data_IF_505246392504
#
_entry.id   IF_505246392504
#
_cell.length_a   1.000
_cell.length_b   1.000
_cell.length_c   1.000
_cell.angle_alpha   90.00
_cell.angle_beta   90.00
_cell.angle_gamma   90.00
#
_symmetry.space_group_name_H-M   'P 1'
#
loop_
_entity.id
_entity.type
_entity.pdbx_description
1 polymer ?
#
# COMPACT_ATOMS: atom_id res chain seq x y z
N UNK A 1 -9.43 -9.76 -4.25
CA UNK A 1 -8.18 -9.16 -3.22
C UNK A 1 -9.01 -8.51 -2.01
N UNK A 2 -8.62 -8.42 -0.57
CA UNK A 2 -9.60 -8.31 -0.01
C UNK A 2 -9.26 -7.14 0.06
N UNK A 3 -8.58 -5.92 -0.41
CA UNK A 3 -8.63 -4.89 -0.57
C UNK A 3 -10.11 -4.01 -1.54
N UNK A 4 -9.97 -4.81 -2.67
CA UNK A 4 -10.77 -4.50 -3.23
C UNK A 4 -11.94 -4.48 -3.15
N UNK A 5 -12.17 -5.90 -2.70
CA UNK A 5 -13.73 -6.77 -2.74
C UNK A 5 -14.41 -6.50 -0.86
N UNK A 6 -13.49 -6.28 -0.32
CA UNK A 6 -14.17 -5.90 0.90
C UNK A 6 -13.81 -4.69 1.76
N UNK A 7 -12.53 -4.07 1.55
CA UNK A 7 -12.30 -2.94 1.99
C UNK A 7 -12.34 -1.69 0.31
N UNK A 8 -13.02 -2.13 -0.25
CA UNK A 8 -13.15 -1.00 -1.93
C UNK A 8 -12.11 -0.15 -2.24
N UNK A 9 -10.52 -0.31 -1.61
CA UNK A 9 -9.35 0.32 -1.88
C UNK A 9 -8.80 -0.27 -3.07
N UNK A 10 -8.45 0.23 -3.62
CA UNK A 10 -7.38 0.43 -4.98
C UNK A 10 -5.94 0.41 -4.29
N UNK A 11 -5.09 -0.13 -4.83
CA UNK A 11 -3.85 -0.34 -4.21
C UNK A 11 -2.84 0.46 -5.40
N UNK A 12 -2.16 0.92 -4.80
CA UNK A 12 -1.19 2.09 -5.25
C UNK A 12 0.10 1.97 -4.62
N UNK A 13 1.52 1.72 -5.27
CA UNK A 13 2.44 1.69 -5.20
C UNK A 13 3.37 2.82 -5.00
N UNK A 14 3.47 3.62 -3.71
CA UNK A 14 4.30 5.00 -3.76
C UNK A 14 5.73 4.64 -4.03
N UNK A 15 6.55 4.85 -4.98
CA UNK A 15 8.13 5.40 -5.54
C UNK A 15 8.21 6.74 -5.65
N UNK A 16 9.24 7.50 -5.36
CA UNK A 16 10.51 8.04 -6.27
C UNK A 16 10.48 8.30 -7.72
N UNK A 17 10.10 8.99 -8.83
CA UNK A 17 10.09 8.96 -9.64
C UNK A 17 11.50 8.17 -10.35
N UNK A 18 12.68 7.97 -10.09
CA UNK A 18 13.66 7.35 -10.17
C UNK A 18 13.50 5.93 -10.03
N UNK A 19 12.76 5.25 -9.18
CA UNK A 19 12.63 3.91 -8.69
C UNK A 19 11.62 3.08 -9.40
N UNK A 20 10.82 3.64 -9.75
CA UNK A 20 9.32 3.57 -10.62
C UNK A 20 9.72 1.88 -11.52
N UNK A 21 10.45 2.31 -12.62
CA UNK A 21 11.25 1.45 -13.69
C UNK A 21 11.90 0.32 -12.89
N UNK A 22 12.02 0.56 -11.87
CA UNK A 22 12.50 -0.99 -10.76
C UNK A 22 11.65 -1.58 -10.54
N UNK A 23 10.65 -1.02 -9.86
CA UNK A 23 9.70 -1.61 -9.00
C UNK A 23 8.79 -2.36 -10.27
N UNK A 24 8.60 -1.43 -11.07
CA UNK A 24 7.96 -2.08 -12.36
C UNK A 24 8.45 -3.17 -12.96
N UNK A 25 9.53 -3.31 -13.04
CA UNK A 25 10.52 -4.38 -13.32
C UNK A 25 10.36 -5.38 -12.14
N UNK A 26 10.78 -5.60 -11.52
CA UNK A 26 10.19 -6.56 -9.96
C UNK A 26 8.83 -7.20 -10.18
N UNK A 27 7.74 -6.58 -10.19
CA UNK A 27 6.45 -6.64 -10.35
C UNK A 27 6.10 -7.28 -11.35
N UNK A 28 6.95 -7.09 -12.30
CA UNK A 28 6.58 -7.42 -14.39
C UNK A 28 7.00 -9.59 -13.79
N UNK A 29 8.21 -9.41 -13.31
CA UNK A 29 9.49 -10.74 -13.20
C UNK A 29 8.70 -11.33 -12.34
N UNK A 30 7.57 -11.10 -11.07
CA UNK A 30 6.67 -11.94 -10.25
C UNK A 30 5.81 -11.94 -10.86
N UNK A 31 4.72 -11.64 -11.64
CA UNK A 31 3.50 -11.39 -12.17
C UNK A 31 2.20 -10.72 -11.64
N UNK A 32 3.12 -9.93 -10.04
CA UNK A 32 2.49 -9.44 -9.28
C UNK A 32 1.43 -7.98 -9.64
N UNK A 33 1.34 -7.70 -10.49
CA UNK A 33 0.76 -7.06 -11.02
C UNK A 33 -0.51 -7.16 -11.26
N UNK A 34 -1.42 -8.66 -10.85
CA UNK A 34 -2.26 -8.66 -10.30
C UNK A 34 -3.02 -8.04 -8.93
N UNK A 35 -2.25 -7.61 -8.18
CA UNK A 35 -2.04 -7.31 -6.89
C UNK A 35 -2.25 -5.36 -6.89
N UNK A 36 -1.55 -4.56 -7.77
CA UNK A 36 -1.23 -3.31 -7.86
C UNK A 36 -1.85 -2.81 -9.01
N UNK A 37 -2.92 -1.80 -8.54
CA UNK A 37 -3.08 -0.82 -9.78
C UNK A 37 -2.68 0.13 -9.97
N UNK A 38 -1.72 0.74 -9.74
CA UNK A 38 -0.73 2.13 -10.53
C UNK A 38 -0.04 2.38 -9.10
N UNK A 39 1.50 3.00 -10.16
CA UNK A 39 2.13 3.89 -8.95
C UNK A 39 1.99 5.17 -9.04
N UNK A 40 2.29 5.72 -7.69
CA UNK A 40 1.94 6.90 -7.09
C UNK A 40 3.40 7.68 -6.38
N UNK A 41 3.87 8.62 -7.11
CA UNK A 41 4.53 9.64 -6.73
C UNK A 41 4.31 10.53 -5.25
N UNK A 42 4.77 10.79 -3.87
CA UNK A 42 5.19 11.01 -2.67
C UNK A 42 4.12 12.57 -3.13
N UNK A 43 4.49 12.80 -4.01
CA UNK A 43 4.34 14.59 -4.04
C UNK A 43 2.98 14.57 -4.63
N UNK A 44 2.72 13.76 -4.80
CA UNK A 44 0.50 13.86 -5.61
C UNK A 44 0.22 13.40 -4.29
N UNK A 45 0.38 13.17 -2.74
CA UNK A 45 -0.10 13.18 -2.00
C UNK A 45 -1.58 12.53 -1.94
N UNK A 46 -1.43 11.33 -2.58
CA UNK A 46 -3.21 10.25 -2.26
C UNK A 46 -3.66 9.96 -0.91
N UNK A 47 -5.31 10.29 -1.15
CA UNK A 47 -5.80 10.45 0.24
C UNK A 47 -5.98 9.05 -0.13
N UNK A 48 -5.55 8.23 1.28
CA UNK A 48 -6.28 7.12 1.70
C UNK A 48 -5.24 6.23 2.87
N UNK A 49 -5.25 4.99 3.55
CA UNK A 49 -4.86 4.52 4.41
C UNK A 49 -3.42 3.94 4.50
N UNK A 50 -2.93 4.71 4.71
CA UNK A 50 -0.88 4.49 4.54
C UNK A 50 -0.53 3.37 5.07
N UNK A 51 0.38 2.33 4.66
CA UNK A 51 1.47 1.87 5.53
C UNK A 51 2.43 1.77 5.30
N UNK A 52 3.45 2.48 6.45
CA UNK A 52 4.80 2.94 6.41
C UNK A 52 5.66 2.55 7.68
N UNK A 53 6.89 3.06 7.19
CA UNK A 53 7.71 2.59 8.82
C UNK A 53 7.67 3.61 9.44
N UNK A 54 7.34 4.98 8.81
CA UNK A 54 6.99 6.28 9.63
C UNK A 54 6.21 6.82 9.79
N UNK A 55 5.45 7.78 10.75
CA UNK A 55 4.06 7.92 10.90
C UNK A 55 4.26 9.93 9.98
N UNK A 56 4.48 9.58 8.90
CA UNK A 56 4.63 10.83 8.05
C UNK A 56 3.04 11.59 7.21
N UNK A 57 2.10 10.92 7.66
CA UNK A 57 0.95 10.79 6.99
C UNK A 57 0.14 10.84 8.28
N UNK A 58 -0.98 11.68 7.99
CA UNK A 58 -2.64 11.21 8.65
C UNK A 58 -3.08 9.67 8.17
N UNK A 59 -3.28 8.57 9.06
CA UNK A 59 -4.37 7.60 8.88
C UNK A 59 -3.13 6.70 8.42
N UNK A 60 -1.72 6.37 8.83
CA UNK A 60 -0.84 5.59 8.55
C UNK A 60 -0.71 4.37 9.34
N UNK A 61 -0.75 3.44 9.14
CA UNK A 61 -0.27 1.98 9.56
C UNK A 61 1.21 1.66 9.86
N UNK A 62 1.81 1.88 11.12
CA UNK A 62 3.31 2.16 11.18
C UNK A 62 3.55 0.57 10.99
N UNK A 63 4.33 0.45 9.99
CA UNK A 63 5.02 -1.45 10.20
C UNK A 63 6.54 -0.94 9.31
N UNK A 64 7.82 -1.92 10.17
CA UNK A 64 8.66 -2.04 9.69
C UNK A 64 8.91 -2.73 8.00
N UNK A 65 7.66 -4.21 7.92
CA UNK A 65 7.60 -4.91 6.83
C UNK A 65 6.19 -5.99 7.09
N UNK A 66 5.69 -5.77 6.08
CA UNK A 66 4.53 -6.83 5.80
C UNK A 66 5.15 -8.01 5.80
N UNK A 67 4.49 -9.00 6.93
CA UNK A 67 4.60 -10.49 6.58
C UNK A 67 3.72 -11.18 6.89
N UNK A 68 3.67 -12.20 6.93
CA UNK A 68 2.77 -13.07 7.02
C UNK A 68 2.10 -13.45 9.02
N UNK A 69 2.68 -12.96 9.69
CA UNK A 69 2.62 -12.78 11.25
C UNK A 69 1.86 -11.76 11.63
N UNK A 70 1.93 -11.01 10.60
CA UNK A 70 1.47 -9.51 11.75
C UNK A 70 0.35 -9.10 10.37
N UNK A 71 0.09 -9.85 9.15
CA UNK A 71 -1.01 -9.51 8.13
C UNK A 71 -2.92 -8.94 8.90
N UNK A 72 -3.06 -9.71 9.50
CA UNK A 72 -4.22 -10.06 10.22
C UNK A 72 -4.31 -8.70 11.58
N UNK A 73 -3.24 -8.22 12.08
CA UNK A 73 -3.00 -6.94 12.82
C UNK A 73 -3.06 -5.82 12.01
N UNK A 74 -2.03 -5.98 10.70
CA UNK A 74 -2.12 -4.52 9.42
C UNK A 74 -3.46 -4.31 9.28
N UNK A 75 -4.25 -5.31 8.64
CA UNK A 75 -5.65 -5.68 8.63
C UNK A 75 -6.67 -4.98 9.61
N UNK A 76 -6.52 -5.39 10.54
CA UNK A 76 -6.99 -4.61 11.84
C UNK A 76 -7.24 -3.27 11.80
N UNK A 77 -6.14 -3.03 11.27
CA UNK A 77 -5.71 -1.16 11.70
C UNK A 77 -6.20 -0.57 10.83
N UNK A 78 -6.20 -1.32 8.85
CA UNK A 78 -6.64 -0.50 7.92
C UNK A 78 -8.09 -0.18 8.35
N UNK A 79 -8.57 -1.70 9.00
CA UNK A 79 -10.55 -1.28 9.27
C UNK A 79 -10.69 -0.08 9.64
N UNK A 80 -10.15 0.04 11.24
CA UNK A 80 -10.32 0.94 12.18
C UNK A 80 -9.88 2.31 11.50
N UNK A 81 -9.10 2.73 10.40
CA UNK A 81 -8.52 4.18 10.02
C UNK A 81 -9.53 4.29 9.03
N UNK A 82 -10.45 3.27 8.56
CA UNK A 82 -11.37 3.39 7.70
C UNK A 82 -12.52 4.04 8.13
N UNK A 83 -12.72 5.21 8.08
CA UNK A 83 -14.09 6.08 8.85
C UNK A 83 -15.31 5.27 8.11
N UNK A 84 -15.84 4.63 9.02
CA UNK A 84 -17.59 4.35 8.57
C UNK A 84 -18.01 5.48 9.20
#
# INVERSE_FOLDING_TARGET
MMAKTELNYDILLEAEEEKVDYYFKLLKKHGWFDFVDDFVQPEWAEEGVRIDKELNYPKTVQVGSIRCENTLSILGQIKSLRNV
#
